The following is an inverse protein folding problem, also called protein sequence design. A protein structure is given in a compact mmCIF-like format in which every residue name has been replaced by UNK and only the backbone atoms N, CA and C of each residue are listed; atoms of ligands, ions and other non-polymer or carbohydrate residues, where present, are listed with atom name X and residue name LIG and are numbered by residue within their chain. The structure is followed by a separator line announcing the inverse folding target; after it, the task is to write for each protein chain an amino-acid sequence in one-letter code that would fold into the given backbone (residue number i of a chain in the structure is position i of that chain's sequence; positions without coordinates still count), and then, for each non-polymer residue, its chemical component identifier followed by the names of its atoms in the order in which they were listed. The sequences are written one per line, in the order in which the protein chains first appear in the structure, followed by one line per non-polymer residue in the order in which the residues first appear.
data_IF_822533774835
#
_entry.id   IF_822533774835
#
_cell.length_a   1.000
_cell.length_b   1.000
_cell.length_c   1.000
_cell.angle_alpha   90.00
_cell.angle_beta   90.00
_cell.angle_gamma   90.00
#
_symmetry.space_group_name_H-M   'P 1'
#
loop_
_entity.id
_entity.type
_entity.pdbx_description
1 polymer ?
#
# COMPACT_ATOMS: atom_id res chain seq x y z
N UNK A 1 -18.56 -11.32 12.15
CA UNK A 1 -17.54 -12.57 10.92
C UNK A 1 -16.47 -11.65 10.93
N UNK A 2 -15.27 -12.89 11.05
CA UNK A 2 -14.05 -12.10 10.75
C UNK A 2 -13.76 -11.96 9.22
N UNK A 3 -13.24 -11.21 9.32
CA UNK A 3 -12.59 -10.17 7.66
C UNK A 3 -11.94 -11.24 7.12
N UNK A 4 -12.50 -11.31 5.71
CA UNK A 4 -11.81 -12.64 5.29
C UNK A 4 -9.95 -11.62 4.74
N UNK A 5 -8.90 -12.70 5.15
CA UNK A 5 -7.66 -12.12 4.64
C UNK A 5 -7.32 -11.79 2.90
N UNK A 6 -6.90 -10.65 2.61
CA UNK A 6 -6.63 -10.15 1.21
C UNK A 6 -5.48 -11.08 0.90
N UNK A 7 -5.62 -11.82 -0.22
CA UNK A 7 -4.85 -12.43 -1.18
C UNK A 7 -4.49 -11.91 -2.13
N UNK A 8 -3.39 -11.84 -2.73
CA UNK A 8 -2.96 -11.60 -4.19
C UNK A 8 -3.34 -12.13 -5.61
N UNK A 9 -3.87 -11.82 -6.45
CA UNK A 9 -3.67 -12.64 -7.77
C UNK A 9 -2.70 -13.51 -8.22
N UNK A 10 -2.69 -14.47 -8.36
CA UNK A 10 -1.01 -15.30 -8.61
C UNK A 10 -0.37 -14.20 -9.73
N UNK A 11 -0.90 -14.12 -10.59
CA UNK A 11 -0.22 -13.36 -11.26
C UNK A 11 0.05 -11.67 -10.88
N UNK A 12 -0.27 -11.21 -10.06
CA UNK A 12 0.51 -10.34 -9.67
C UNK A 12 1.70 -10.09 -8.52
N UNK A 13 2.70 -9.53 -9.15
CA UNK A 13 3.76 -9.20 -8.06
C UNK A 13 3.71 -8.56 -6.42
N UNK A 14 4.47 -9.42 -5.63
CA UNK A 14 4.33 -9.00 -4.58
C UNK A 14 5.51 -8.30 -3.99
N UNK A 15 5.16 -6.73 -4.05
CA UNK A 15 6.49 -5.84 -3.12
C UNK A 15 6.21 -5.63 -1.51
N UNK A 16 7.33 -6.01 -1.21
CA UNK A 16 7.62 -5.90 0.46
C UNK A 16 8.69 -4.76 0.85
N UNK A 17 8.29 -3.91 1.37
CA UNK A 17 8.65 -3.10 2.32
C UNK A 17 8.82 -3.08 3.48
N UNK A 18 10.15 -3.01 4.39
CA UNK A 18 10.51 -2.92 5.38
C UNK A 18 9.64 -1.75 6.54
N UNK A 19 9.06 -1.86 7.55
CA UNK A 19 8.40 -0.85 8.33
C UNK A 19 9.27 -0.57 9.72
N UNK A 20 9.35 0.30 10.40
CA UNK A 20 10.24 0.84 11.36
C UNK A 20 8.54 1.39 12.54
N UNK A 21 9.07 0.49 13.72
CA UNK A 21 7.71 1.54 14.94
C UNK A 21 8.73 2.46 15.31
N UNK A 22 7.95 3.66 15.69
CA UNK A 22 9.33 4.38 15.91
C UNK A 22 7.81 5.29 17.25
N UNK A 23 8.78 5.48 18.25
CA UNK A 23 8.18 6.53 19.59
C UNK A 23 6.74 7.51 19.00
N UNK A 24 7.17 8.13 18.75
CA UNK A 24 6.44 9.18 17.72
C UNK A 24 4.76 8.47 17.05
N UNK A 25 4.77 6.93 17.09
CA UNK A 25 3.73 5.78 16.41
C UNK A 25 2.83 5.74 17.66
N UNK A 26 3.81 5.72 18.53
CA UNK A 26 2.47 4.96 19.82
C UNK A 26 1.54 5.98 19.99
N UNK A 27 0.75 5.67 20.34
CA UNK A 27 -0.64 6.02 21.48
C UNK A 27 -0.72 6.33 22.82
N UNK A 28 -1.76 6.64 23.48
CA UNK A 28 -2.11 6.62 25.32
C UNK A 28 -2.33 5.11 25.57
N UNK A 29 -2.90 4.45 24.10
CA UNK A 29 -3.22 2.77 24.39
C UNK A 29 -1.97 2.24 24.17
N UNK A 30 -0.71 2.48 24.64
CA UNK A 30 0.98 1.84 24.23
C UNK A 30 1.07 0.60 23.21
N UNK A 31 0.20 1.04 21.91
CA UNK A 31 0.84 0.59 20.52
C UNK A 31 0.64 1.54 19.41
N UNK A 32 1.16 1.12 17.97
CA UNK A 32 0.88 1.87 17.21
C UNK A 32 -0.29 2.82 17.18
N UNK A 33 -0.11 3.90 16.58
CA UNK A 33 -1.65 4.60 16.82
C UNK A 33 -2.34 3.33 15.28
N UNK A 34 -3.71 3.96 14.79
CA UNK A 34 -4.30 3.88 13.98
C UNK A 34 -4.27 4.48 12.56
N UNK A 35 -3.58 5.52 12.54
CA UNK A 35 -3.50 6.42 11.70
C UNK A 35 -2.43 6.13 10.67
N UNK A 36 -1.19 5.81 11.74
CA UNK A 36 0.05 5.14 11.52
C UNK A 36 0.30 4.02 10.34
N UNK A 37 -0.96 3.34 10.65
CA UNK A 37 -1.25 2.22 9.37
C UNK A 37 -1.42 2.47 8.37
N UNK A 38 -2.88 3.66 8.09
CA UNK A 38 -2.88 4.39 6.79
C UNK A 38 -1.96 4.96 6.29
N UNK A 39 -0.94 5.64 7.22
CA UNK A 39 0.25 6.27 6.21
C UNK A 39 1.11 5.06 5.63
N UNK A 40 1.55 4.22 6.31
CA UNK A 40 1.99 2.67 5.75
C UNK A 40 1.52 2.25 4.11
N UNK A 41 0.14 2.28 4.75
CA UNK A 41 -1.09 1.72 3.42
C UNK A 41 -0.35 2.21 1.93
N UNK A 42 -0.19 3.84 2.51
CA UNK A 42 0.15 5.11 1.54
C UNK A 42 1.78 4.69 1.22
N UNK A 43 2.73 4.43 2.23
CA UNK A 43 4.22 4.55 1.89
C UNK A 43 4.03 3.39 0.99
N UNK A 44 3.80 2.02 1.20
CA UNK A 44 3.97 0.90 0.91
C UNK A 44 3.76 1.28 -0.66
N UNK A 45 2.55 1.60 -0.80
CA UNK A 45 2.03 2.18 -2.44
C UNK A 45 3.05 3.05 -3.15
N UNK A 46 3.79 4.06 -2.27
CA UNK A 46 4.37 5.15 -3.32
C UNK A 46 5.83 4.27 -3.81
N UNK A 47 6.26 3.48 -2.48
CA UNK A 47 7.81 2.56 -2.74
C UNK A 47 8.01 1.84 -3.98
N UNK A 48 6.30 0.70 -3.97
CA UNK A 48 6.10 -0.03 -5.19
C UNK A 48 6.17 0.59 -5.94
N UNK A 49 5.65 2.03 -7.00
CA UNK A 49 5.47 2.81 -7.83
C UNK A 49 7.51 3.17 -7.89
N UNK A 50 7.57 3.74 -7.09
CA UNK A 50 8.81 4.41 -7.05
C UNK A 50 9.98 3.40 -7.27
N UNK A 51 9.71 2.17 -7.19
CA UNK A 51 10.76 1.17 -7.46
C UNK A 51 10.35 0.51 -9.09
N UNK A 52 9.53 1.03 -9.51
CA UNK A 52 9.23 0.08 -11.06
C UNK A 52 9.46 1.31 -12.19
N UNK A 53 8.92 2.48 -11.66
CA UNK A 53 9.02 3.61 -12.78
C UNK A 53 10.12 4.53 -12.99
N UNK A 54 10.98 4.84 -13.90
CA UNK A 54 11.41 6.14 -13.84
C UNK A 54 11.58 7.34 -13.24
N UNK A 55 12.16 8.81 -13.45
CA UNK A 55 11.70 9.98 -12.83
C UNK A 55 11.16 10.58 -14.15
N UNK A 56 11.22 9.94 -15.31
CA UNK A 56 10.15 10.55 -16.39
C UNK A 56 8.83 10.49 -16.08
N UNK A 57 8.40 8.80 -15.93
CA UNK A 57 7.59 8.90 -15.55
C UNK A 57 6.56 8.89 -14.52
N UNK A 58 7.83 9.42 -13.85
CA UNK A 58 6.94 9.58 -12.31
C UNK A 58 6.87 10.77 -12.22
N UNK A 59 7.56 11.84 -13.16
CA UNK A 59 7.49 13.16 -13.47
C UNK A 59 5.98 13.67 -14.05
N UNK A 60 5.61 12.65 -15.19
CA UNK A 60 4.20 12.88 -15.86
C UNK A 60 3.34 12.46 -14.91
N UNK A 61 3.14 11.13 -14.44
CA UNK A 61 1.99 10.92 -13.84
C UNK A 61 2.23 10.95 -12.21
N UNK A 62 1.44 11.01 -11.67
CA UNK A 62 0.70 11.62 -9.93
C UNK A 62 -0.42 10.39 -9.83
N UNK A 63 -0.39 9.98 -8.78
CA UNK A 63 -1.53 9.33 -8.00
C UNK A 63 -2.49 9.98 -6.75
N UNK A 64 -3.31 10.25 -6.53
CA UNK A 64 -3.91 10.64 -5.86
C UNK A 64 -5.47 9.60 -5.19
N UNK A 65 -5.23 9.48 -3.72
CA UNK A 65 -5.85 8.76 -2.97
C UNK A 65 -7.40 9.26 -2.85
N UNK A 66 -8.21 8.67 -3.02
CA UNK A 66 -9.60 8.48 -3.03
C UNK A 66 -10.24 8.39 -1.41
N UNK A 67 -10.29 6.64 -1.59
CA UNK A 67 -10.44 5.97 -0.35
C UNK A 67 -9.09 4.92 0.87
N UNK A 68 -9.50 4.80 1.66
CA UNK A 68 -8.62 3.91 2.04
C UNK A 68 -9.92 3.01 3.13
N UNK A 69 -9.42 2.03 3.15
CA UNK A 69 -10.45 0.69 3.99
C UNK A 69 -9.31 0.12 4.49
N UNK A 70 -9.58 0.13 5.73
CA UNK A 70 -8.85 -1.02 6.91
C UNK A 70 -9.46 -1.85 8.22
N UNK A 71 -8.67 -3.01 8.06
CA UNK A 71 -8.91 -3.84 9.19
C UNK A 71 -7.66 -3.89 10.27
N UNK A 72 -7.98 -3.59 11.28
CA UNK A 72 -6.66 -4.21 11.99
C UNK A 72 -6.98 -5.22 13.23
N UNK A 73 -6.15 -6.55 12.90
CA UNK A 73 -5.95 -7.99 14.00
C UNK A 73 -5.75 -8.03 14.99
N UNK A 74 -4.26 -7.44 15.28
CA UNK A 74 -3.41 -7.11 16.14
C UNK A 74 -2.74 -6.28 15.90
N UNK A 75 -2.13 -5.57 17.57
CA UNK A 75 -1.30 -4.45 17.76
C UNK A 75 -0.12 -4.66 17.89
N UNK A 76 0.92 -3.72 16.73
CA UNK A 76 2.19 -3.80 16.89
C UNK A 76 2.53 -2.92 18.54
N UNK A 77 3.41 -3.48 19.69
CA UNK A 77 3.70 -2.56 20.14
C UNK A 77 5.04 -1.84 20.52
N UNK A 78 5.62 -0.98 21.06
CA UNK A 78 6.62 -0.17 20.64
C UNK A 78 7.83 -1.23 20.19
N UNK A 79 8.67 -2.20 21.00
CA UNK A 79 9.04 -2.96 20.49
C UNK A 79 9.01 -3.98 19.38
N UNK A 80 8.34 -3.54 19.05
CA UNK A 80 7.78 -4.89 17.51
C UNK A 80 9.40 -4.17 16.24
N UNK A 81 9.92 -5.63 15.84
CA UNK A 81 10.85 -5.40 15.14
C UNK A 81 10.58 -6.61 14.01
N UNK A 82 10.90 -6.30 12.76
CA UNK A 82 11.01 -7.12 11.92
C UNK A 82 9.04 -6.75 11.06
N UNK A 83 8.76 -5.71 11.42
CA UNK A 83 7.09 -5.36 10.69
C UNK A 83 7.42 -5.17 9.06
N UNK A 84 6.90 -5.19 8.31
CA UNK A 84 6.57 -5.80 6.76
C UNK A 84 4.90 -5.14 6.50
N UNK A 85 5.16 -4.44 5.33
CA UNK A 85 4.07 -4.40 4.35
C UNK A 85 4.60 -5.17 3.14
N UNK A 86 3.06 -6.03 3.05
CA UNK A 86 3.71 -7.08 2.03
C UNK A 86 2.16 -5.77 0.45
N UNK A 87 2.35 -4.92 -0.34
CA UNK A 87 1.77 -4.90 -1.31
C UNK A 87 1.73 -5.25 -2.85
N UNK A 88 0.40 -5.26 -3.08
CA UNK A 88 0.23 -5.46 -4.86
C UNK A 88 -0.85 -4.70 -5.47
N UNK A 89 -1.14 -4.47 -6.33
CA UNK A 89 -2.18 -3.90 -7.42
C UNK A 89 -3.59 -5.07 -7.58
N UNK A 90 -4.66 -4.51 -7.45
CA UNK A 90 -5.72 -5.09 -8.33
C UNK A 90 -5.44 -5.01 -9.91
N UNK A 91 -6.94 -4.87 -10.25
CA UNK A 91 -7.38 -4.41 -11.57
C UNK A 91 -7.64 -2.95 -11.90
N UNK A 92 -7.25 -2.37 -12.91
CA UNK A 92 -7.51 -1.25 -13.23
C UNK A 92 -8.77 -0.57 -14.07
N UNK A 93 -9.22 0.29 -13.24
CA UNK A 93 -10.66 0.40 -13.70
C UNK A 93 -11.04 2.12 -14.05
N UNK A 94 -10.17 2.49 -15.51
CA UNK A 94 -10.87 3.66 -16.14
C UNK A 94 -9.09 4.08 -15.10
N UNK A 95 -9.49 5.25 -14.99
CA UNK A 95 -7.98 5.89 -14.08
C UNK A 95 -7.93 5.69 -12.26
N UNK A 96 -8.98 4.51 -12.06
CA UNK A 96 -8.37 4.07 -10.85
C UNK A 96 -7.88 2.77 -10.72
N UNK A 97 -7.01 2.54 -9.44
CA UNK A 97 -5.97 1.31 -9.52
C UNK A 97 -6.23 1.04 -7.99
N UNK A 98 -6.92 -0.13 -7.62
CA UNK A 98 -6.77 -0.26 -6.19
C UNK A 98 -5.28 -0.93 -5.26
N UNK A 99 -4.89 -0.35 -4.61
CA UNK A 99 -3.86 -1.03 -4.16
C UNK A 99 -3.91 -2.08 -2.97
N UNK A 100 -3.41 -3.00 -2.54
CA UNK A 100 -3.62 -3.47 -1.22
C UNK A 100 -2.30 -4.15 -0.53
N UNK A 101 -2.72 -4.10 0.83
CA UNK A 101 -1.66 -4.36 1.44
C UNK A 101 -2.34 -5.37 2.96
N UNK A 102 -0.77 -6.00 3.08
CA UNK A 102 -0.85 -6.90 4.27
C UNK A 102 0.30 -6.28 5.29
N UNK A 103 -0.29 -6.02 6.39
CA UNK A 103 0.96 -5.83 7.71
C UNK A 103 1.36 -6.75 8.40
N UNK A 104 2.53 -7.00 8.71
CA UNK A 104 2.60 -8.43 9.48
C UNK A 104 3.99 -8.06 10.37
N UNK A 105 3.84 -8.53 11.35
CA UNK A 105 4.89 -8.29 12.30
C UNK A 105 6.29 -9.85 12.12
N UNK A 106 7.30 -9.22 12.39
CA UNK A 106 8.18 -10.16 12.56
C UNK A 106 8.21 -11.67 12.74
N UNK A 107 7.02 -12.07 13.09
CA UNK A 107 6.57 -13.56 13.15
C UNK A 107 5.87 -14.28 12.05
N UNK A 108 5.55 -12.90 10.94
CA UNK A 108 4.77 -13.14 9.98
C UNK A 108 3.10 -12.88 10.71
N UNK A 109 2.68 -12.51 11.81
CA UNK A 109 1.26 -12.52 12.24
C UNK A 109 1.02 -11.25 11.38
N UNK A 110 -0.51 -11.51 10.68
CA UNK A 110 -1.30 -10.28 10.36
C UNK A 110 -2.18 -9.79 11.12
N UNK A 111 -1.14 -8.45 10.85
CA UNK A 111 -1.67 -7.46 12.23
C UNK A 111 -2.62 -6.08 11.56
N UNK A 112 -2.27 -6.04 10.01
CA UNK A 112 -3.57 -5.19 9.52
C UNK A 112 -3.31 -5.62 8.36
N UNK A 113 -4.75 -5.41 7.95
CA UNK A 113 -4.62 -4.97 6.09
C UNK A 113 -5.52 -4.56 5.42
N UNK A 114 -5.49 -3.34 4.00
CA UNK A 114 -6.10 -2.88 3.71
C UNK A 114 -5.98 -2.10 2.41
N UNK A 115 -7.14 -1.55 1.40
CA UNK A 115 -7.11 -1.25 0.35
C UNK A 115 -7.42 0.12 0.47
N UNK A 116 -6.67 0.51 -0.67
CA UNK A 116 -6.51 2.16 -1.18
C UNK A 116 -6.72 2.35 -2.61
N UNK A 117 -8.04 3.05 -2.62
CA UNK A 117 -7.99 3.29 -4.08
C UNK A 117 -7.28 4.81 -4.59
N UNK A 118 -6.99 4.46 -5.67
CA UNK A 118 -5.84 5.69 -5.80
C UNK A 118 -6.87 6.07 -7.40
N UNK A 119 -6.68 7.16 -7.60
CA UNK A 119 -6.98 8.21 -8.82
C UNK A 119 -4.93 8.30 -9.43
N UNK A 120 -5.09 7.76 -11.09
CA UNK A 120 -3.88 8.54 -11.94
C UNK A 120 -4.65 9.53 -12.53
N UNK A 121 -3.41 10.45 -12.35
CA UNK A 121 -3.23 12.18 -13.17
C UNK A 121 -2.60 12.20 -13.87
N UNK A 122 -2.47 13.31 -14.82
CA UNK A 122 -1.85 13.97 -15.12
C UNK A 122 -1.15 14.65 -14.52
N UNK A 123 0.29 14.74 -13.79
CA UNK A 123 1.01 15.95 -12.69
C UNK A 123 1.02 17.11 -13.26
N UNK A 124 0.99 17.72 -14.29
CA UNK A 124 0.69 19.24 -14.68
C UNK A 124 -0.55 19.56 -14.53
N UNK A 125 -1.51 19.06 -14.67
CA UNK A 125 -3.16 19.57 -14.82
C UNK A 125 -4.03 18.39 -13.93
N UNK A 126 -3.28 17.71 -12.78
CA UNK A 126 -4.44 17.23 -11.81
C UNK A 126 -5.52 16.50 -12.59
N UNK A 127 -5.90 16.06 -13.88
CA UNK A 127 -7.23 15.65 -14.56
C UNK A 127 -6.22 14.16 -14.56
N UNK A 128 -8.02 13.26 -14.02
CA UNK A 128 -7.69 11.82 -14.29
C UNK A 128 -7.44 11.65 -15.32
N UNK A 129 -6.79 10.42 -15.59
CA UNK A 129 -6.13 9.69 -16.89
C UNK A 129 -6.42 8.21 -16.33
N UNK A 130 -6.90 7.56 -17.72
CA UNK A 130 -6.88 6.22 -17.86
C UNK A 130 -5.40 5.50 -17.39
N UNK A 131 -5.19 4.71 -16.51
CA UNK A 131 -3.74 4.26 -16.67
C UNK A 131 -3.65 3.17 -17.61
N UNK A 132 -2.47 3.52 -18.40
CA UNK A 132 -1.70 2.90 -19.55
C UNK A 132 -1.79 1.33 -19.68
N UNK A 133 -2.11 0.55 -20.67
CA UNK A 133 -1.79 -0.84 -20.24
C UNK A 133 -0.71 -0.81 -20.46
N UNK A 134 0.65 -0.17 -20.88
CA UNK A 134 2.17 -0.40 -20.65
C UNK A 134 2.85 -0.27 -19.37
N UNK A 135 1.71 -0.18 -19.13
CA UNK A 135 2.64 0.41 -17.37
C UNK A 135 1.79 -1.11 -16.00
N UNK A 136 1.01 -1.38 -16.53
CA UNK A 136 0.53 -3.16 -15.83
C UNK A 136 1.54 -3.47 -15.55
N UNK A 137 2.60 -4.59 -16.87
CA UNK A 137 3.23 -5.15 -16.89
C UNK A 137 4.55 -5.23 -15.66
N UNK A 138 4.61 -3.92 -15.43
CA UNK A 138 5.79 -3.75 -14.07
C UNK A 138 4.99 -4.21 -12.87
N UNK A 139 3.82 -4.26 -12.30
CA UNK A 139 3.35 -5.00 -11.22
C UNK A 139 2.54 -6.92 -11.28
N UNK A 140 3.36 -7.27 -12.78
CA UNK A 140 3.02 -8.62 -12.52
C UNK A 140 4.19 -9.19 -12.33
N UNK A 141 4.07 -10.59 -11.76
CA UNK A 141 5.14 -11.51 -11.27
C UNK A 141 5.61 -11.51 -12.54
N UNK A 142 7.33 -11.77 -12.02
CA UNK A 142 8.29 -11.84 -13.10
C UNK A 142 8.40 -13.62 -12.84
#
# INVERSE_FOLDING_TARGET
MARAVLEPREDREIFVVPLTVLPEHIDDNAHVNNVVYVGWLQDAGTAHWNARFDSETRARWSWVAVRHEIDYFRPLPPEAQGVVARTWVGDPQGPRFNRYVRIEDGEGRLCAQGVSEWVLVDAATMRPHRIPATMLPAFERR
#
